data_IF_475918934882
#
_entry.id   IF_475918934882
#
_cell.length_a   1.000
_cell.length_b   1.000
_cell.length_c   1.000
_cell.angle_alpha   90.00
_cell.angle_beta   90.00
_cell.angle_gamma   90.00
#
_symmetry.space_group_name_H-M   'P 1'
#
loop_
_entity.id
_entity.type
_entity.pdbx_description
1 polymer ?
#
# COMPACT_ATOMS: atom_id res chain seq x y z
N UNK A 1 12.62 -9.79 16.90
CA UNK A 1 13.07 -8.37 16.33
C UNK A 1 12.32 -8.30 15.22
N UNK A 2 12.09 -7.69 14.44
CA UNK A 2 11.93 -7.33 12.78
C UNK A 2 12.59 -6.93 12.16
N UNK A 3 13.19 -5.80 12.89
CA UNK A 3 14.55 -5.01 11.60
C UNK A 3 15.49 -5.98 11.02
N UNK A 4 16.07 -6.80 12.12
CA UNK A 4 16.96 -7.58 11.35
C UNK A 4 16.61 -8.58 10.10
N UNK A 5 16.03 -9.62 10.55
CA UNK A 5 14.77 -9.95 9.36
C UNK A 5 15.00 -8.89 8.20
N UNK A 6 14.64 -7.84 8.09
CA UNK A 6 14.14 -6.80 7.22
C UNK A 6 15.52 -6.58 6.32
N UNK A 7 16.65 -6.89 7.39
CA UNK A 7 18.03 -6.21 6.63
C UNK A 7 18.61 -7.85 5.64
N UNK A 8 18.65 -8.71 6.50
CA UNK A 8 18.86 -9.63 6.03
C UNK A 8 18.46 -9.94 4.87
N UNK A 9 17.06 -9.96 4.72
CA UNK A 9 15.97 -10.23 3.50
C UNK A 9 16.77 -8.94 2.08
N UNK A 10 17.45 -7.62 2.57
CA UNK A 10 18.12 -7.06 1.53
C UNK A 10 19.84 -6.92 1.42
N UNK A 11 20.71 -7.90 2.65
CA UNK A 11 21.54 -8.05 2.14
C UNK A 11 21.86 -9.21 1.12
N UNK A 12 20.69 -10.57 1.36
CA UNK A 12 20.10 -11.48 0.31
C UNK A 12 19.64 -11.05 -1.19
N UNK A 13 19.35 -10.09 -1.29
CA UNK A 13 19.27 -9.57 -2.58
C UNK A 13 20.20 -10.30 -4.00
N UNK A 14 19.68 -11.13 -5.02
CA UNK A 14 20.43 -11.52 -6.32
C UNK A 14 21.23 -10.23 -6.57
N UNK A 15 20.31 -9.18 -6.75
CA UNK A 15 21.10 -7.58 -7.35
C UNK A 15 21.84 -7.31 -6.42
N UNK A 16 23.24 -7.37 -6.87
CA UNK A 16 24.52 -6.28 -5.66
C UNK A 16 24.38 -5.27 -5.72
N UNK A 17 23.89 -4.69 -7.38
CA UNK A 17 24.61 -3.05 -7.43
C UNK A 17 23.23 -2.31 -6.42
N UNK A 18 23.20 -2.25 -5.00
CA UNK A 18 21.96 -1.46 -4.32
C UNK A 18 22.87 -0.66 -3.48
N UNK A 19 22.28 0.79 -3.10
CA UNK A 19 22.81 1.49 -1.84
C UNK A 19 21.19 1.24 -1.03
N UNK A 20 21.58 1.27 0.42
CA UNK A 20 20.60 1.04 1.72
C UNK A 20 20.12 1.91 2.27
N UNK A 21 19.85 2.91 2.08
CA UNK A 21 18.97 3.80 3.35
C UNK A 21 17.87 3.37 4.76
N UNK A 22 18.61 3.89 5.59
CA UNK A 22 18.19 3.23 6.69
C UNK A 22 17.74 4.50 7.42
N UNK A 23 16.49 4.41 7.27
CA UNK A 23 15.99 5.89 8.49
C UNK A 23 15.08 5.36 9.35
N UNK A 24 15.94 5.92 10.55
CA UNK A 24 14.96 5.58 12.14
C UNK A 24 14.30 6.35 12.75
N UNK A 25 13.28 6.22 12.63
CA UNK A 25 12.20 7.63 13.14
C UNK A 25 12.14 7.35 14.24
N UNK A 26 13.08 7.55 14.93
CA UNK A 26 13.58 7.80 16.64
C UNK A 26 12.70 6.65 17.29
N UNK A 27 13.54 5.54 16.95
CA UNK A 27 13.23 4.48 17.74
C UNK A 27 13.88 4.00 18.78
N UNK A 28 12.71 3.40 20.11
CA UNK A 28 13.20 3.25 21.44
C UNK A 28 13.75 2.33 22.04
N UNK A 29 13.87 1.33 21.24
CA UNK A 29 14.11 0.17 21.33
C UNK A 29 15.53 -0.35 21.11
N UNK A 30 16.26 -1.60 20.84
CA UNK A 30 17.45 -1.69 20.35
C UNK A 30 17.42 -1.70 18.50
N UNK A 31 16.03 -1.21 17.97
CA UNK A 31 16.48 -0.88 16.64
C UNK A 31 17.84 0.19 16.06
N UNK A 32 18.38 1.17 16.53
CA UNK A 32 19.53 1.39 16.30
C UNK A 32 20.81 0.44 16.79
N UNK A 33 20.83 -0.17 17.52
CA UNK A 33 21.98 -1.49 18.01
C UNK A 33 22.27 -2.25 17.04
N UNK A 34 21.01 -2.62 16.18
CA UNK A 34 21.42 -3.53 15.14
C UNK A 34 21.49 -2.91 13.72
N UNK A 35 20.68 -1.89 13.45
CA UNK A 35 21.57 -1.38 12.68
C UNK A 35 22.56 -0.91 12.51
N UNK A 36 23.15 -0.32 13.80
CA UNK A 36 24.82 0.05 13.59
C UNK A 36 25.69 -0.73 13.42
N UNK A 37 25.20 -2.73 13.79
CA UNK A 37 26.09 -4.03 13.47
C UNK A 37 26.39 -3.87 11.99
N UNK A 38 24.86 -4.01 11.68
CA UNK A 38 24.61 -3.82 10.00
C UNK A 38 25.73 -3.38 9.24
N UNK A 39 25.68 -1.99 9.70
CA UNK A 39 26.30 -0.72 9.18
C UNK A 39 28.08 -1.05 9.20
N UNK A 40 28.31 -1.85 10.05
CA UNK A 40 30.10 -2.33 10.14
C UNK A 40 30.02 -3.54 9.30
N UNK A 41 28.84 -4.77 8.68
CA UNK A 41 28.96 -5.58 7.89
C UNK A 41 28.93 -5.32 6.51
N UNK A 42 28.10 -4.44 6.26
CA UNK A 42 27.94 -4.08 4.42
C UNK A 42 28.09 -2.57 4.45
N UNK A 43 29.32 -2.30 3.59
CA UNK A 43 29.61 -0.83 3.16
C UNK A 43 28.50 -0.47 2.37
N UNK A 44 27.30 -0.94 1.83
CA UNK A 44 26.39 -0.65 1.28
C UNK A 44 25.01 0.20 1.89
N UNK A 45 25.29 -0.14 3.20
CA UNK A 45 24.32 0.58 3.95
C UNK A 45 24.47 1.58 4.52
N UNK A 46 24.02 2.43 5.02
CA UNK A 46 24.37 4.32 5.17
C UNK A 46 22.51 3.94 6.00
N UNK A 47 23.01 4.84 7.86
CA UNK A 47 22.33 4.74 8.74
C UNK A 47 21.98 6.23 8.86
N UNK A 48 20.54 6.39 9.27
CA UNK A 48 20.53 7.68 9.77
C UNK A 48 19.47 7.83 10.67
N UNK A 49 19.39 8.80 11.68
CA UNK A 49 18.46 8.67 13.19
C UNK A 49 17.86 9.73 12.88
N UNK A 50 16.33 9.84 13.11
CA UNK A 50 15.66 11.36 13.30
C UNK A 50 15.00 11.00 14.68
N UNK A 51 14.75 12.16 15.29
CA UNK A 51 13.17 12.14 15.76
C UNK A 51 11.86 11.84 15.34
N UNK A 52 11.38 11.01 15.97
CA UNK A 52 10.04 10.71 15.46
C UNK A 52 9.35 11.59 14.83
N UNK A 53 9.11 11.23 13.56
CA UNK A 53 7.73 13.10 12.64
C UNK A 53 7.36 11.99 12.10
N UNK A 54 7.06 10.58 12.12
CA UNK A 54 6.29 9.80 10.81
C UNK A 54 6.78 9.26 9.70
N UNK A 55 6.35 8.13 9.62
CA UNK A 55 6.79 7.21 8.01
C UNK A 55 6.66 8.23 6.97
N UNK A 56 6.41 9.04 6.45
CA UNK A 56 6.11 10.03 5.62
C UNK A 56 7.78 11.07 5.51
N UNK A 57 7.55 11.51 6.79
CA UNK A 57 8.81 12.28 6.69
C UNK A 57 10.47 11.25 6.61
N UNK A 58 9.87 9.88 7.25
CA UNK A 58 11.14 9.07 7.05
C UNK A 58 11.43 8.42 5.63
N UNK A 59 10.61 8.59 5.11
CA UNK A 59 10.53 7.69 3.81
C UNK A 59 11.15 9.13 2.58
N UNK A 60 10.45 10.72 2.84
CA UNK A 60 11.11 11.81 1.80
C UNK A 60 12.69 11.98 2.72
N UNK A 61 12.96 11.59 3.72
CA UNK A 61 14.14 11.82 4.04
C UNK A 61 14.97 10.57 3.16
N UNK A 62 14.77 9.48 3.42
CA UNK A 62 15.31 8.27 2.44
C UNK A 62 15.78 8.78 1.30
N UNK A 63 14.62 9.29 0.40
CA UNK A 63 14.83 10.01 -1.15
C UNK A 63 15.32 11.19 -0.92
N UNK A 64 16.08 11.77 0.14
CA UNK A 64 16.48 12.55 -0.40
C UNK A 64 17.86 12.46 -0.42
N UNK A 65 18.17 11.55 0.85
CA UNK A 65 19.49 10.84 0.45
C UNK A 65 20.00 9.56 -0.36
N UNK A 66 19.30 9.14 -0.57
CA UNK A 66 19.74 8.21 -1.77
C UNK A 66 20.28 8.66 -3.28
N UNK A 67 21.39 8.16 -3.60
CA UNK A 67 21.94 8.72 -4.80
C UNK A 67 21.58 7.61 -6.05
N UNK A 68 20.55 6.68 -5.88
CA UNK A 68 20.54 5.85 -6.91
C UNK A 68 18.98 6.46 -7.62
N UNK A 69 19.19 5.87 -9.14
CA UNK A 69 18.04 6.32 -9.64
C UNK A 69 16.57 6.12 -9.64
N UNK A 70 16.79 4.68 -9.24
CA UNK A 70 15.63 4.40 -8.95
C UNK A 70 15.29 3.98 -7.20
N UNK A 71 14.32 3.81 -6.88
CA UNK A 71 13.67 3.42 -5.28
C UNK A 71 13.06 2.64 -4.94
N UNK A 72 13.38 1.69 -4.05
CA UNK A 72 12.29 0.72 -3.59
C UNK A 72 12.03 0.57 -2.14
N UNK A 73 10.44 0.72 -1.26
CA UNK A 73 10.59 0.83 -0.58
C UNK A 73 10.25 -0.32 0.35
N UNK A 74 10.78 -0.75 1.32
CA UNK A 74 10.67 -1.79 2.78
C UNK A 74 10.70 -1.34 4.16
N UNK A 75 9.07 -1.35 4.14
CA UNK A 75 8.76 -1.41 6.24
C UNK A 75 9.51 -2.74 6.69
N UNK A 76 10.16 -1.76 8.06
CA UNK A 76 11.21 -2.17 8.91
C UNK A 76 10.38 -3.87 9.42
N UNK A 77 9.40 -4.09 9.41
CA UNK A 77 8.84 -5.24 9.64
C UNK A 77 8.36 -6.29 8.46
N UNK A 78 8.97 -6.14 7.20
CA UNK A 78 8.24 -6.68 5.97
C UNK A 78 9.90 -7.24 5.56
N UNK A 79 10.05 -7.99 4.11
CA UNK A 79 11.03 -8.78 3.72
C UNK A 79 10.68 -8.29 2.40
N UNK A 80 11.97 -8.25 1.49
CA UNK A 80 12.22 -8.84 0.19
C UNK A 80 12.60 -10.49 0.03
N UNK A 81 11.66 -10.85 -1.24
CA UNK A 81 12.85 -11.86 -1.58
C UNK A 81 13.33 -12.10 -2.17
N UNK A 82 14.76 -12.75 -2.07
CA UNK A 82 15.70 -12.68 -3.07
C UNK A 82 15.61 -12.51 -4.06
N UNK A 83 15.33 -12.98 -5.23
CA UNK A 83 15.23 -12.34 -6.42
C UNK A 83 14.20 -10.93 -6.67
N UNK A 84 13.92 -10.55 -5.43
CA UNK A 84 12.83 -8.96 -5.57
C UNK A 84 13.63 -7.89 -6.48
N UNK A 85 14.44 -7.81 -6.16
CA UNK A 85 15.26 -5.92 -6.59
C UNK A 85 15.30 -6.39 -8.04
N UNK A 86 15.91 -7.89 -8.20
CA UNK A 86 16.27 -7.90 -9.93
C UNK A 86 15.61 -8.18 -10.60
N UNK A 87 14.29 -8.86 -10.21
CA UNK A 87 12.97 -8.97 -11.08
C UNK A 87 12.14 -7.48 -11.32
N UNK A 88 12.38 -6.78 -10.60
CA UNK A 88 11.54 -5.41 -10.68
C UNK A 88 12.71 -4.49 -11.90
N UNK A 89 13.97 -4.30 -11.60
CA UNK A 89 15.13 -4.02 -12.36
C UNK A 89 15.40 -4.41 -13.82
N UNK A 90 14.79 -5.63 -13.82
CA UNK A 90 14.71 -6.48 -14.84
C UNK A 90 13.59 -6.19 -16.21
N UNK A 91 12.51 -6.47 -15.31
CA UNK A 91 11.29 -6.01 -15.80
C UNK A 91 11.13 -4.52 -16.39
N UNK A 92 11.70 -3.25 -15.49
CA UNK A 92 11.89 -1.95 -16.20
C UNK A 92 13.18 -2.10 -17.28
N UNK A 93 14.08 -2.88 -17.31
CA UNK A 93 15.14 -2.71 -18.59
C UNK A 93 14.56 -3.47 -19.77
N UNK A 94 13.47 -4.81 -19.76
CA UNK A 94 13.09 -4.87 -20.81
C UNK A 94 11.88 -4.38 -21.08
N UNK A 95 11.31 -3.09 -20.49
CA UNK A 95 10.19 -2.93 -20.69
C UNK A 95 10.19 -1.45 -21.63
N UNK A 96 12.00 -0.78 -20.81
CA UNK A 96 11.90 0.59 -20.51
C UNK A 96 10.53 1.63 -20.13
N UNK A 97 10.27 1.04 -19.20
CA UNK A 97 8.83 1.40 -17.95
C UNK A 97 9.51 2.66 -17.06
N UNK A 98 8.53 3.73 -16.72
CA UNK A 98 8.78 4.74 -16.62
C UNK A 98 8.02 4.32 -14.63
N UNK A 99 7.96 3.39 -14.43
CA UNK A 99 7.52 2.55 -13.38
C UNK A 99 7.29 1.09 -13.24
N UNK A 100 7.79 0.31 -12.68
CA UNK A 100 7.47 -1.83 -12.26
C UNK A 100 6.47 -1.62 -11.21
N UNK A 101 5.63 -2.27 -10.99
CA UNK A 101 4.16 -2.79 -9.71
C UNK A 101 4.71 -4.18 -10.35
N UNK A 102 4.58 -4.63 -8.75
CA UNK A 102 4.98 -6.14 -8.53
C UNK A 102 3.70 -6.33 -7.59
N UNK A 103 3.48 -8.01 -6.88
CA UNK A 103 2.85 -8.46 -5.83
C UNK A 103 3.55 -8.16 -4.61
N UNK A 104 2.37 -7.76 -3.66
CA UNK A 104 2.98 -8.21 -2.33
C UNK A 104 1.81 -9.96 -1.74
N UNK A 105 2.85 -10.36 -0.94
CA UNK A 105 2.51 -11.57 -0.40
C UNK A 105 2.63 -11.55 1.15
N UNK A 106 2.14 -12.38 1.45
CA UNK A 106 1.09 -12.90 3.61
C UNK A 106 2.60 -13.51 3.85
N UNK A 107 3.06 -13.45 4.64
CA UNK A 107 4.03 -14.47 5.51
C UNK A 107 3.17 -16.05 5.61
N UNK A 108 1.96 -16.07 6.25
CA UNK A 108 1.29 -17.25 6.00
C UNK A 108 1.58 -18.15 4.82
N UNK A 109 1.76 -17.37 3.47
CA UNK A 109 2.07 -18.62 1.96
C UNK A 109 3.75 -18.92 2.50
N UNK A 110 4.51 -20.24 1.56
CA UNK A 110 5.22 -20.45 0.95
C UNK A 110 5.39 -19.61 -0.24
N UNK A 111 6.83 -18.81 -0.05
CA UNK A 111 7.27 -18.46 -1.80
C UNK A 111 8.87 -18.96 -2.13
N UNK A 112 8.76 -19.26 -3.19
CA UNK A 112 10.10 -20.09 -4.05
C UNK A 112 11.20 -18.54 -3.89
N UNK A 113 12.26 -19.24 -3.07
CA UNK A 113 13.58 -18.21 -3.17
C UNK A 113 14.32 -17.93 -4.49
N UNK A 114 13.83 -18.76 -5.66
CA UNK A 114 14.60 -18.67 -6.59
C UNK A 114 13.66 -18.05 -7.93
N UNK A 115 14.19 -17.64 -9.17
CA UNK A 115 12.66 -17.68 -9.74
C UNK A 115 13.59 -17.96 -11.46
N UNK A 116 12.71 -18.58 -12.47
CA UNK A 116 13.28 -18.68 -13.96
C UNK A 116 12.97 -17.12 -14.91
N UNK A 117 13.19 -17.10 -15.58
CA UNK A 117 12.94 -15.96 -16.56
C UNK A 117 11.60 -15.69 -17.21
N UNK A 118 10.93 -16.69 -17.16
CA UNK A 118 9.65 -16.64 -17.32
C UNK A 118 8.68 -15.50 -17.14
N UNK A 119 8.55 -15.25 -16.01
CA UNK A 119 8.15 -13.65 -15.74
C UNK A 119 8.09 -12.88 -16.58
N UNK A 120 9.02 -12.83 -17.48
CA UNK A 120 9.38 -11.74 -18.56
C UNK A 120 8.01 -11.86 -19.46
N UNK A 121 7.84 -12.60 -19.48
CA UNK A 121 6.58 -13.48 -20.77
C UNK A 121 5.05 -12.89 -19.78
N UNK A 122 4.89 -12.54 -18.66
CA UNK A 122 3.88 -12.44 -18.27
C UNK A 122 3.85 -10.79 -17.97
N UNK A 123 5.08 -10.31 -18.33
CA UNK A 123 4.81 -8.69 -18.11
C UNK A 123 3.34 -7.92 -19.14
N UNK A 124 2.94 -7.15 -18.58
CA UNK A 124 1.58 -6.81 -18.89
C UNK A 124 2.44 -5.02 -19.06
N UNK A 125 1.96 -4.13 -19.80
CA UNK A 125 1.98 -2.84 -20.09
C UNK A 125 0.76 -2.28 -20.04
N UNK A 126 0.34 -1.68 -18.70
CA UNK A 126 -0.76 -0.65 -18.46
C UNK A 126 -0.44 0.70 -19.33
N UNK A 127 -2.03 1.34 -19.74
CA UNK A 127 -2.43 2.68 -19.94
C UNK A 127 -2.70 3.29 -18.72
N UNK A 128 -2.49 4.79 -18.04
CA UNK A 128 -2.61 5.00 -16.87
C UNK A 128 -3.87 4.74 -16.39
N UNK A 129 -4.88 5.09 -17.20
CA UNK A 129 -6.38 4.42 -16.57
C UNK A 129 -6.22 3.02 -15.88
N UNK A 130 -5.89 2.33 -16.76
CA UNK A 130 -5.81 0.92 -16.83
C UNK A 130 -4.86 0.78 -15.41
N UNK A 131 -4.07 1.27 -15.15
CA UNK A 131 -3.42 1.16 -13.88
C UNK A 131 -3.36 1.89 -12.57
N UNK A 132 -4.27 2.75 -12.91
CA UNK A 132 -5.13 3.71 -11.41
C UNK A 132 -6.58 2.48 -11.38
N UNK A 133 -7.07 2.32 -12.18
CA UNK A 133 -8.51 1.72 -11.59
C UNK A 133 -7.77 0.03 -11.18
N UNK A 134 -6.69 -0.56 -11.85
CA UNK A 134 -6.53 -1.65 -10.73
C UNK A 134 -5.81 -1.63 -9.31
N UNK A 135 -5.24 0.11 -9.25
CA UNK A 135 -4.53 0.50 -7.88
C UNK A 135 -6.17 0.50 -6.54
N UNK A 136 -7.26 0.96 -7.39
CA UNK A 136 -8.04 1.47 -6.25
C UNK A 136 -9.31 -0.05 -6.27
N UNK A 137 -8.81 -1.09 -7.25
CA UNK A 137 -9.31 -2.86 -6.69
C UNK A 137 -8.55 -3.47 -6.19
N UNK A 138 -7.39 -2.94 -6.06
CA UNK A 138 -6.53 -3.74 -5.07
C UNK A 138 -5.84 -5.30 -4.86
N UNK A 139 -6.11 -5.73 -6.42
CA UNK A 139 -5.86 -7.13 -6.87
C UNK A 139 -4.68 -7.53 -6.65
N UNK A 140 -3.81 -6.93 -7.58
CA UNK A 140 -2.41 -7.55 -7.97
C UNK A 140 -1.19 -6.06 -7.17
N UNK A 141 -2.11 -5.29 -7.18
CA UNK A 141 -1.14 -3.73 -6.58
C UNK A 141 -1.88 -3.09 -5.59
N UNK A 142 -1.75 -2.64 -4.70
CA UNK A 142 -2.39 -1.34 -4.21
C UNK A 142 -1.64 -0.02 -4.21
N UNK A 143 -2.51 0.49 -2.70
CA UNK A 143 -2.02 1.84 -2.62
C UNK A 143 -0.08 1.69 -2.01
N UNK A 144 0.05 0.50 -1.40
CA UNK A 144 1.53 0.42 -0.50
C UNK A 144 2.64 1.33 -1.59
N UNK A 145 3.20 1.51 -1.22
CA UNK A 145 4.61 1.96 -1.53
C UNK A 145 5.47 0.87 -2.15
N UNK A 146 5.27 -0.51 -1.39
CA UNK A 146 6.31 -1.82 -1.42
C UNK A 146 5.55 -2.50 -2.57
N UNK A 147 6.60 -3.65 -2.85
CA UNK A 147 6.41 -3.90 -4.35
C UNK A 147 7.02 -3.43 -5.68
N UNK A 148 7.00 -2.29 -5.17
CA UNK A 148 7.19 -1.13 -6.82
C UNK A 148 8.78 -0.68 -6.58
N UNK A 149 9.20 -0.51 -8.05
CA UNK A 149 10.51 0.63 -8.47
C UNK A 149 10.23 1.53 -9.15
N UNK A 150 10.40 2.85 -8.33
CA UNK A 150 10.23 4.55 -8.83
C UNK A 150 11.35 4.98 -9.07
N UNK A 151 11.14 5.59 -10.53
CA UNK A 151 12.27 6.69 -10.39
C UNK A 151 12.26 7.60 -9.20
N UNK A 152 13.44 7.97 -8.89
CA UNK A 152 14.20 8.76 -7.88
C UNK A 152 13.25 10.58 -8.07
N UNK A 153 13.24 10.46 -9.70
CA UNK A 153 12.85 12.30 -9.67
C UNK A 153 11.15 12.18 -9.35
N UNK A 154 10.35 11.20 -9.22
CA UNK A 154 9.43 11.15 -9.41
C UNK A 154 8.97 11.08 -7.58
N UNK A 155 9.72 10.43 -6.98
CA UNK A 155 9.35 10.93 -5.58
C UNK A 155 9.70 12.17 -5.30
N UNK A 156 11.33 12.76 -5.89
CA UNK A 156 11.44 14.15 -5.16
C UNK A 156 10.39 15.16 -5.66
N UNK A 157 9.41 15.19 -6.84
CA UNK A 157 8.32 16.02 -7.23
C UNK A 157 7.15 15.40 -6.23
N UNK A 158 6.88 14.48 -5.94
CA UNK A 158 5.74 14.15 -4.84
C UNK A 158 6.26 13.58 -3.63
N UNK A 159 6.38 14.29 -2.75
CA UNK A 159 6.78 13.49 -1.62
C UNK A 159 5.65 13.22 -0.62
N UNK A 160 5.48 12.82 0.35
CA UNK A 160 4.54 11.89 1.34
C UNK A 160 3.94 13.22 1.86
N UNK A 161 2.83 13.32 2.11
CA UNK A 161 2.53 14.23 3.21
C UNK A 161 2.83 13.78 4.66
N UNK A 162 3.50 14.96 5.05
CA UNK A 162 3.61 15.15 6.42
C UNK A 162 2.42 14.96 7.57
N UNK A 163 2.67 14.39 8.42
CA UNK A 163 1.82 14.11 9.80
C UNK A 163 0.62 13.43 9.42
N UNK A 164 0.58 13.01 8.83
CA UNK A 164 -1.45 12.15 7.67
C UNK A 164 -0.97 10.71 7.90
N UNK A 165 -1.63 9.21 7.68
CA UNK A 165 -2.01 8.40 7.89
C UNK A 165 -2.59 8.24 6.32
N UNK A 166 -2.76 6.74 5.84
CA UNK A 166 -3.09 6.75 4.73
C UNK A 166 -2.66 7.68 3.51
N UNK A 167 -0.93 7.90 3.66
CA UNK A 167 0.23 8.75 2.78
C UNK A 167 -0.15 8.28 1.69
N UNK A 168 0.09 6.98 1.32
CA UNK A 168 0.27 6.29 0.70
C UNK A 168 -1.11 6.26 -0.51
N UNK A 169 -1.97 6.57 0.09
CA UNK A 169 -3.49 7.01 -1.00
C UNK A 169 -3.33 8.32 -1.52
N UNK A 170 -2.96 9.49 -0.55
CA UNK A 170 -2.50 10.40 -1.06
C UNK A 170 -1.16 10.27 -2.36
N UNK A 171 -0.23 9.82 -2.57
CA UNK A 171 0.89 9.93 -3.28
C UNK A 171 0.73 8.63 -4.06
N UNK A 172 0.59 7.52 -3.97
CA UNK A 172 0.57 6.61 -5.11
C UNK A 172 0.19 6.77 -6.05
N UNK A 173 -0.76 6.95 -6.27
CA UNK A 173 -2.12 7.67 -7.43
C UNK A 173 -0.83 8.43 -8.35
N UNK A 174 -0.60 9.79 -7.39
CA UNK A 174 0.17 10.61 -7.82
C UNK A 174 1.63 10.17 -9.38
N UNK A 175 2.67 9.50 -8.10
CA UNK A 175 3.58 8.45 -8.68
C UNK A 175 2.77 8.13 -10.18
N UNK A 176 2.06 6.92 -9.46
CA UNK A 176 1.07 6.35 -11.60
C UNK A 176 1.58 7.18 -12.47
N UNK A 177 0.45 8.74 -12.12
CA UNK A 177 0.29 9.44 -12.94
C UNK A 177 1.52 10.48 -14.00
N UNK A 178 2.35 10.12 -13.08
CA UNK A 178 3.69 10.98 -13.51
C UNK A 178 4.39 9.78 -14.65
N UNK A 179 3.96 8.62 -14.69
CA UNK A 179 4.73 7.71 -15.67
C UNK A 179 3.86 7.65 -17.28
N UNK A 180 4.48 7.71 -18.23
CA UNK A 180 3.73 7.23 -19.35
C UNK A 180 3.64 5.79 -20.10
N UNK A 181 4.72 4.88 -19.42
CA UNK A 181 4.60 3.46 -19.85
C UNK A 181 5.20 2.81 -17.91
N UNK A 182 3.88 1.85 -17.78
CA UNK A 182 3.78 1.23 -16.61
C UNK A 182 3.71 -0.26 -16.80
N UNK A 183 4.82 -0.86 -16.19
CA UNK A 183 5.15 -2.17 -16.20
C UNK A 183 4.65 -2.75 -14.82
N UNK A 184 3.61 -3.93 -15.28
CA UNK A 184 3.03 -4.87 -14.44
C UNK A 184 3.21 -6.08 -14.52
N UNK A 185 3.25 -6.67 -13.41
CA UNK A 185 3.87 -8.43 -13.24
C UNK A 185 3.42 -8.56 -11.97
N UNK A 186 2.69 -10.03 -12.19
CA UNK A 186 1.86 -10.61 -10.96
C UNK A 186 2.88 -11.38 -10.48
N UNK A 187 4.18 -10.94 -9.76
CA UNK A 187 4.76 -11.69 -9.37
C UNK A 187 5.23 -11.19 -7.59
N UNK A 188 5.20 -12.09 -6.78
CA UNK A 188 5.48 -11.11 -5.22
C UNK A 188 6.79 -11.16 -5.11
N UNK A 189 7.08 -9.75 -4.80
CA UNK A 189 8.17 -9.40 -4.36
C UNK A 189 8.41 -8.37 -2.99
N UNK A 190 7.52 -8.90 -2.29
CA UNK A 190 7.36 -8.08 -0.98
C UNK A 190 6.37 -9.20 -0.26
N UNK A 191 6.78 -9.54 0.92
CA UNK A 191 6.04 -10.03 1.97
C UNK A 191 5.82 -9.72 3.27
N UNK A 192 4.68 -9.14 3.20
CA UNK A 192 4.02 -8.39 4.65
C UNK A 192 3.87 -9.37 5.72
N UNK A 193 4.68 -8.82 6.82
CA UNK A 193 4.45 -9.79 8.40
C UNK A 193 3.51 -8.88 9.07
N UNK A 194 2.19 -9.52 9.79
CA UNK A 194 1.26 -8.70 9.91
C UNK A 194 1.89 -8.88 12.15
N UNK A 195 2.37 -7.45 12.13
CA UNK A 195 2.45 -7.08 13.68
C UNK A 195 1.28 -7.10 14.50
N UNK A 196 0.75 -7.48 15.90
CA UNK A 196 -0.44 -6.89 16.55
C UNK A 196 -0.26 -4.94 16.69
N UNK A 197 0.52 -4.47 16.33
CA UNK A 197 0.98 -3.19 16.44
C UNK A 197 0.80 -2.77 15.01
N UNK A 198 0.54 -3.59 14.37
CA UNK A 198 0.12 -2.45 13.13
C UNK A 198 -0.90 -1.66 12.98
N UNK A 199 -0.40 -0.33 12.07
CA UNK A 199 -1.35 0.95 12.04
C UNK A 199 -2.74 0.76 11.74
N UNK A 200 -3.02 -0.20 10.64
CA UNK A 200 -4.32 -0.64 9.92
C UNK A 200 -4.89 -1.36 10.53
N UNK A 201 -4.43 -1.77 11.91
CA UNK A 201 -5.28 -3.03 12.61
C UNK A 201 -5.32 -2.35 14.41
N UNK A 202 -5.07 -1.30 14.29
CA UNK A 202 -5.37 -0.81 15.91
C UNK A 202 -6.56 0.08 15.61
N UNK A 203 -7.02 0.11 17.15
CA UNK A 203 -8.22 0.71 17.35
C UNK A 203 -8.33 2.09 16.66
N UNK A 204 -9.99 2.45 16.41
CA UNK A 204 -10.58 3.98 15.96
C UNK A 204 -9.37 4.95 16.33
N UNK A 205 -9.05 5.86 15.97
CA UNK A 205 -8.43 6.91 16.38
C UNK A 205 -8.42 8.13 15.32
N UNK A 206 -8.91 9.24 15.65
CA UNK A 206 -8.97 10.69 14.35
C UNK A 206 -8.21 10.83 13.20
N UNK A 207 -6.92 10.24 13.55
CA UNK A 207 -6.01 10.05 12.34
C UNK A 207 -6.09 8.92 11.10
N UNK A 208 -7.09 8.08 11.61
CA UNK A 208 -7.73 7.87 10.46
C UNK A 208 -8.81 8.20 9.67
N UNK A 209 -9.44 9.67 9.98
CA UNK A 209 -10.13 10.46 8.97
C UNK A 209 -9.23 10.83 7.83
N UNK A 210 -7.72 10.83 8.23
CA UNK A 210 -7.37 10.86 6.89
C UNK A 210 -7.22 10.54 5.30
N UNK A 211 -7.76 9.28 5.68
CA UNK A 211 -8.44 8.33 5.05
C UNK A 211 -9.70 9.13 3.80
N UNK A 212 -10.63 9.65 4.47
CA UNK A 212 -11.57 10.42 3.49
C UNK A 212 -11.20 11.53 2.79
N UNK A 213 -10.40 12.64 3.40
CA UNK A 213 -9.20 13.69 2.82
C UNK A 213 -8.77 12.92 1.42
N UNK A 214 -7.87 11.74 1.71
CA UNK A 214 -7.15 11.56 0.83
C UNK A 214 -7.90 10.71 0.08
N UNK A 215 -8.78 9.95 -0.36
CA UNK A 215 -9.10 9.37 -1.51
C UNK A 215 -10.54 10.50 -1.82
N UNK A 216 -10.72 11.59 -1.00
CA UNK A 216 -11.12 12.58 -1.70
C UNK A 216 -10.18 13.44 -2.91
N UNK A 217 -9.13 13.63 -2.45
CA UNK A 217 -8.26 14.17 -3.44
C UNK A 217 -8.01 13.38 -4.93
N UNK A 218 -7.90 12.05 -4.45
CA UNK A 218 -8.24 11.04 -5.22
C UNK A 218 -9.24 10.96 -6.35
N UNK A 219 -10.25 11.42 -5.89
CA UNK A 219 -11.70 11.30 -6.62
C UNK A 219 -11.87 12.44 -7.51
N UNK A 220 -11.45 13.69 -6.97
CA UNK A 220 -10.97 15.13 -7.44
C UNK A 220 -10.35 15.18 -8.81
N UNK A 221 -8.91 14.34 -8.29
CA UNK A 221 -7.89 13.98 -9.43
C UNK A 221 -8.69 13.17 -10.82
N UNK A 222 -9.60 12.58 -10.18
CA UNK A 222 -9.88 11.42 -11.24
C UNK A 222 -10.73 12.26 -12.10
N UNK A 223 -12.00 12.86 -11.40
CA UNK A 223 -13.11 13.46 -12.32
C UNK A 223 -12.44 14.69 -13.02
N UNK A 224 -11.41 15.22 -13.00
CA UNK A 224 -10.72 16.54 -13.38
C UNK A 224 -9.94 16.06 -14.88
N UNK A 225 -9.41 14.77 -14.46
CA UNK A 225 -8.81 14.38 -15.54
C UNK A 225 -9.15 13.31 -16.62
N UNK A 226 -9.92 12.31 -16.14
CA UNK A 226 -10.81 11.30 -16.29
C UNK A 226 -12.40 11.46 -16.69
N UNK A 227 -12.78 12.47 -16.89
CA UNK A 227 -14.56 12.58 -16.19
C UNK A 227 -15.74 11.50 -17.30
N UNK A 228 -15.20 10.84 -18.38
CA UNK A 228 -16.02 10.10 -19.34
C UNK A 228 -15.49 8.86 -18.91
N UNK A 229 -14.46 8.50 -18.26
CA UNK A 229 -13.53 7.16 -17.55
C UNK A 229 -14.96 6.29 -16.50
N UNK A 230 -16.39 5.51 -16.82
CA UNK A 230 -16.68 5.32 -16.09
C UNK A 230 -16.55 3.94 -15.26
N UNK A 231 -15.56 3.07 -15.89
CA UNK A 231 -14.99 2.40 -14.66
C UNK A 231 -13.91 2.97 -13.93
N UNK A 232 -13.06 4.38 -13.88
CA UNK A 232 -12.06 4.20 -13.28
C UNK A 232 -13.10 5.00 -12.18
N UNK A 233 -13.82 5.51 -12.42
CA UNK A 233 -14.50 6.46 -11.49
C UNK A 233 -15.43 5.42 -11.13
N UNK A 234 -15.66 4.38 -11.43
CA UNK A 234 -16.02 3.06 -10.44
C UNK A 234 -15.59 2.64 -9.47
N UNK A 235 -14.04 2.53 -9.67
CA UNK A 235 -13.20 1.69 -9.34
C UNK A 235 -12.76 2.91 -7.77
N UNK A 236 -12.30 4.10 -8.35
CA UNK A 236 -12.15 5.16 -6.90
C UNK A 236 -13.37 4.80 -5.97
N UNK A 237 -14.41 5.08 -6.54
CA UNK A 237 -15.69 4.73 -5.92
C UNK A 237 -16.01 3.96 -4.89
N UNK A 238 -15.82 2.38 -5.33
CA UNK A 238 -14.67 1.32 -4.66
C UNK A 238 -14.06 1.45 -3.38
N UNK A 239 -13.14 1.85 -3.94
CA UNK A 239 -11.91 2.16 -3.03
C UNK A 239 -12.10 3.32 -1.83
N UNK A 240 -13.20 4.46 -1.92
CA UNK A 240 -13.77 5.17 -1.34
C UNK A 240 -15.48 4.58 -0.33
N UNK A 241 -15.63 3.83 -0.88
CA UNK A 241 -16.35 3.14 0.15
C UNK A 241 -16.30 2.18 0.86
N UNK A 242 -15.35 0.96 0.11
CA UNK A 242 -15.20 -0.30 1.01
C UNK A 242 -14.22 0.29 2.21
N UNK A 243 -13.49 1.15 1.91
CA UNK A 243 -11.94 1.40 2.94
C UNK A 243 -12.83 2.30 3.97
N UNK A 244 -13.79 3.32 3.71
CA UNK A 244 -14.47 4.12 4.38
C UNK A 244 -15.37 3.57 5.46
N UNK A 245 -16.23 2.18 5.13
CA UNK A 245 -17.16 0.94 5.86
C UNK A 245 -15.67 0.25 6.54
N UNK A 246 -14.74 -0.18 6.55
CA UNK A 246 -14.04 -0.25 7.18
C UNK A 246 -13.63 0.66 8.58
N UNK A 247 -13.43 2.14 8.16
CA UNK A 247 -13.32 2.71 9.11
C UNK A 247 -14.13 3.18 10.04
N UNK A 248 -15.95 3.29 9.62
CA UNK A 248 -16.84 3.34 10.48
C UNK A 248 -17.17 2.10 11.37
N UNK A 249 -16.88 0.82 10.34
CA UNK A 249 -16.64 -0.30 11.66
C UNK A 249 -15.85 -0.24 12.68
N UNK A 250 -14.76 0.57 12.49
CA UNK A 250 -14.05 0.55 13.65
C UNK A 250 -14.69 2.00 14.15
N UNK A 251 -15.32 3.29 14.08
CA UNK A 251 -16.21 4.08 15.13
C UNK A 251 -17.32 3.25 15.76
N UNK A 252 -17.94 2.48 15.09
CA UNK A 252 -19.03 2.09 15.91
C UNK A 252 -18.51 1.26 17.10
N UNK A 253 -17.14 0.65 16.90
CA UNK A 253 -16.93 0.29 18.27
C UNK A 253 -16.71 1.64 19.34
N UNK A 254 -16.33 2.70 18.99
CA UNK A 254 -15.97 3.86 19.61
C UNK A 254 -17.62 4.90 19.76
N UNK A 255 -18.91 4.36 19.63
CA UNK A 255 -20.41 4.95 19.68
C UNK A 255 -20.31 6.09 18.73
N UNK A 256 -19.51 6.28 18.07
CA UNK A 256 -19.24 7.63 16.66
C UNK A 256 -20.55 7.23 15.91
N UNK A 257 -21.99 7.39 16.29
CA UNK A 257 -22.75 6.85 15.54
C UNK A 257 -23.45 7.91 14.63
N UNK A 258 -23.09 8.98 15.03
CA UNK A 258 -23.57 10.25 13.85
C UNK A 258 -22.75 10.23 12.87
N UNK A 259 -21.60 9.98 12.65
CA UNK A 259 -20.55 10.40 11.93
C UNK A 259 -20.64 8.97 10.68
N UNK A 260 -21.00 8.07 11.61
CA UNK A 260 -21.38 6.93 10.38
C UNK A 260 -22.25 6.60 10.24
N UNK A 261 -23.59 7.41 10.45
CA UNK A 261 -24.61 7.49 9.71
C UNK A 261 -24.53 8.77 8.68
N UNK A 262 -24.03 9.19 8.96
CA UNK A 262 -23.44 10.33 8.00
C UNK A 262 -22.87 9.00 6.58
N UNK A 263 -21.68 8.92 7.07
CA UNK A 263 -21.11 8.03 5.70
C UNK A 263 -22.29 7.15 4.80
N UNK A 264 -22.76 6.14 5.80
CA UNK A 264 -24.30 5.30 5.50
C UNK A 264 -24.82 6.03 4.54
N UNK A 265 -25.70 7.31 5.06
CA UNK A 265 -26.39 8.29 4.04
C UNK A 265 -25.48 8.91 2.32
N UNK A 266 -24.70 8.87 3.01
CA UNK A 266 -23.37 9.75 1.99
C UNK A 266 -23.27 8.45 0.80
N UNK A 267 -22.77 6.80 1.26
CA UNK A 267 -22.82 6.16 0.01
C UNK A 267 -24.11 5.72 -0.56
N UNK A 268 -25.72 5.44 0.12
CA UNK A 268 -26.29 5.17 -0.67
C UNK A 268 -26.74 5.69 -2.29
N UNK A 269 -26.38 6.79 -2.46
CA UNK A 269 -25.94 7.33 -3.76
C UNK A 269 -25.23 6.55 -4.84
N UNK A 270 -24.29 5.55 -4.63
CA UNK A 270 -23.39 4.81 -5.13
C UNK A 270 -23.97 3.64 -5.34
N UNK A 271 -25.22 3.18 -5.09
CA UNK A 271 -26.10 1.90 -4.63
C UNK A 271 -25.84 1.08 -6.15
N UNK A 272 -26.47 1.79 -7.72
CA UNK A 272 -26.00 1.65 -8.65
C UNK A 272 -24.43 1.02 -9.17
N UNK A 273 -23.86 2.06 -8.65
CA UNK A 273 -22.35 1.58 -9.20
C UNK A 273 -21.74 0.35 -8.54
N UNK A 274 -22.14 0.06 -6.88
CA UNK A 274 -21.73 -1.20 -6.44
C UNK A 274 -22.25 -2.67 -6.67
N UNK A 275 -23.43 -2.37 -7.29
CA UNK A 275 -24.65 -3.39 -7.52
C UNK A 275 -23.98 -3.80 -8.60
N UNK A 276 -23.92 -3.13 -9.78
CA UNK A 276 -24.03 -3.75 -11.06
C UNK A 276 -22.14 -3.57 -11.29
N UNK A 277 -21.56 -3.47 -10.50
CA UNK A 277 -20.48 -3.62 -10.79
C UNK A 277 -19.77 -5.42 -10.74
N UNK A 278 -19.32 -5.59 -12.25
CA UNK A 278 -19.20 -7.44 -12.09
C UNK A 278 -17.73 -7.35 -11.02
N UNK A 279 -16.51 -6.33 -11.06
CA UNK A 279 -15.20 -6.66 -10.47
C UNK A 279 -15.58 -6.55 -9.03
N UNK A 280 -16.77 -6.23 -8.23
CA UNK A 280 -17.37 -6.30 -6.68
C UNK A 280 -17.66 -7.56 -6.76
N UNK A 281 -16.67 -8.56 -5.64
CA UNK A 281 -17.81 -9.45 -5.27
C UNK A 281 -19.05 -9.78 -4.71
N UNK A 282 -19.46 -10.54 -4.54
CA UNK A 282 -20.71 -10.83 -4.02
C UNK A 282 -20.72 -10.55 -2.24
N UNK A 283 -19.80 -11.14 -1.83
CA UNK A 283 -19.43 -10.92 -0.35
C UNK A 283 -19.31 -9.16 0.04
N UNK A 284 -18.32 -8.77 -0.79
CA UNK A 284 -18.31 -7.22 -1.04
C UNK A 284 -20.01 -6.68 -1.09
N UNK A 285 -20.29 -6.77 -1.98
CA UNK A 285 -21.74 -5.96 -1.97
C UNK A 285 -22.84 -6.50 -1.35
N UNK A 286 -22.96 -7.61 -0.67
CA UNK A 286 -23.89 -7.92 0.35
C UNK A 286 -23.04 -7.27 2.03
N UNK A 287 -21.85 -6.94 2.39
CA UNK A 287 -21.54 -5.98 3.17
C UNK A 287 -21.72 -4.44 3.17
N UNK A 288 -21.79 -4.17 1.75
CA UNK A 288 -22.13 -2.77 1.27
C UNK A 288 -23.69 -2.59 1.84
N UNK A 289 -24.80 -3.92 1.51
CA UNK A 289 -25.96 -3.46 1.40
C UNK A 289 -26.24 -3.51 2.95
N UNK A 290 -26.07 -4.27 3.93
CA UNK A 290 -26.40 -4.33 5.08
C UNK A 290 -25.34 -3.12 5.91
N UNK A 291 -24.53 -2.29 5.58
CA UNK A 291 -23.83 -1.52 5.35
C UNK A 291 -25.08 -0.25 5.46
N UNK A 292 -25.03 0.16 4.18
CA UNK A 292 -26.27 1.62 3.54
C UNK A 292 -27.80 1.42 4.39
N UNK A 293 -28.39 -0.03 4.94
CA UNK A 293 -29.64 -0.18 5.32
C UNK A 293 -29.87 -0.13 6.43
N UNK A 294 -28.56 -0.59 7.65
CA UNK A 294 -28.86 -0.39 9.10
C UNK A 294 -27.45 -0.41 9.58
N UNK A 295 -26.93 0.03 10.55
CA UNK A 295 -26.01 -0.23 11.54
C UNK A 295 -25.99 -1.04 12.31
N UNK A 296 -27.65 -1.56 12.64
CA UNK A 296 -27.29 -2.23 13.47
C UNK A 296 -27.28 -3.85 13.32
N UNK A 297 -27.55 -4.08 11.93
CA UNK A 297 -27.52 -5.33 11.69
C UNK A 297 -26.44 -5.37 11.00
N UNK A 298 -25.47 -4.46 10.34
CA UNK A 298 -24.26 -4.84 9.72
C UNK A 298 -23.03 -4.50 11.19
N UNK A 299 -23.46 -4.27 12.29
CA UNK A 299 -22.80 -4.65 13.62
C UNK A 299 -22.73 -5.61 14.23
N UNK A 300 -24.00 -6.45 14.17
CA UNK A 300 -24.30 -7.74 13.95
C UNK A 300 -23.33 -8.74 13.54
N UNK A 301 -23.92 -8.32 12.27
CA UNK A 301 -23.33 -9.20 11.13
C UNK A 301 -21.85 -9.26 11.39
N UNK A 302 -21.01 -8.35 11.44
CA UNK A 302 -19.68 -7.24 11.42
C UNK A 302 -18.57 -8.42 12.71
N UNK A 303 -19.62 -8.48 13.90
CA UNK A 303 -19.44 -9.06 15.03
C UNK A 303 -19.27 -10.52 14.83
N UNK A 304 -20.12 -11.11 14.37
CA UNK A 304 -20.29 -12.68 14.42
C UNK A 304 -19.39 -13.00 13.04
N UNK A 305 -18.90 -12.07 12.30
CA UNK A 305 -17.49 -12.62 11.47
C UNK A 305 -16.19 -12.52 11.72
N UNK A 306 -16.09 -11.60 12.76
CA UNK A 306 -14.94 -11.39 13.82
C UNK A 306 -14.64 -12.52 14.58
N UNK A 307 -15.37 -12.88 15.32
CA UNK A 307 -15.61 -14.12 16.19
C UNK A 307 -15.28 -15.20 15.63
N UNK A 308 -15.94 -15.48 14.69
CA UNK A 308 -14.98 -16.24 13.51
C UNK A 308 -14.04 -16.72 12.55
N UNK A 309 -13.41 -15.23 12.81
CA UNK A 309 -11.76 -15.33 12.48
C UNK A 309 -11.08 -15.84 14.02
N UNK A 310 -11.58 -15.14 14.87
CA UNK A 310 -10.90 -15.42 16.22
C UNK A 310 -10.91 -17.05 16.84
N UNK A 311 -11.89 -18.03 16.28
CA UNK A 311 -11.81 -19.53 16.31
C UNK A 311 -11.06 -20.36 15.55
N UNK A 312 -10.10 -19.18 14.12
CA UNK A 312 -9.66 -20.04 12.87
C UNK A 312 -8.56 -19.93 13.01
N UNK A 313 -7.55 -19.09 13.49
CA UNK A 313 -6.64 -18.54 13.79
C UNK A 313 -6.43 -18.91 15.23
#
# INVERSE_FOLDING_TARGET
MYIGRCLDSILEQTYQNLEIIIIDDGSSDRTGDICEKYLLEDRRIKYFYQENRGQSVARNNGVLRCTGDWIAFLDSDDVYLPYSIEVMYNIQKATNADIVLTSIGNFNNTYNTSINSQYLKEIKLYTLEVALEEMYYGKTYGVSPLAKLYPRSNLLSNPYPEGKIHEDMDTTFKLISCASKIAVCDIVTAVVYFSDNSTTRTKFNERMLYFFEAIQNNIVFINLNFPHNTSLISAVIYNEVFGGIDICGKMIDFKLYDTVDYYRKKYRKYFKTILFNNRISVKEKVKYILFISSIRYFTIVRKIYNLRLSRNG
#
